data_IF_888087307158
#
_entry.id   IF_888087307158
#
_cell.length_a   1.000
_cell.length_b   1.000
_cell.length_c   1.000
_cell.angle_alpha   90.00
_cell.angle_beta   90.00
_cell.angle_gamma   90.00
#
_symmetry.space_group_name_H-M   'P 1'
#
loop_
_entity.id
_entity.type
_entity.pdbx_description
1 polymer ?
#
# COMPACT_ATOMS: atom_id res chain seq x y z
N UNK A 1 -0.39 -24.42 12.49
CA UNK A 1 -1.39 -24.45 12.34
C UNK A 1 -2.14 -23.95 11.19
N UNK A 2 -2.93 -24.93 10.30
CA UNK A 2 -3.34 -25.10 9.41
C UNK A 2 -4.87 -24.24 9.61
N UNK A 3 -5.20 -23.20 8.86
CA UNK A 3 -6.77 -22.36 8.83
C UNK A 3 -6.55 -22.04 7.72
N UNK A 4 -7.12 -23.42 6.71
CA UNK A 4 -8.32 -22.37 5.96
C UNK A 4 -9.49 -22.16 6.38
N UNK A 5 -8.96 -20.78 6.20
CA UNK A 5 -10.49 -20.15 6.06
C UNK A 5 -10.14 -20.10 4.46
N UNK A 6 -11.41 -20.76 4.15
CA UNK A 6 -12.19 -20.06 3.01
C UNK A 6 -13.54 -19.40 3.48
N UNK A 7 -12.87 -18.72 4.06
CA UNK A 7 -14.32 -17.23 4.33
C UNK A 7 -14.72 -17.08 2.62
N UNK A 8 -15.96 -17.45 2.31
CA UNK A 8 -16.70 -17.15 1.37
C UNK A 8 -17.53 -16.28 1.69
N UNK A 9 -17.27 -14.92 2.18
CA UNK A 9 -18.17 -14.03 2.54
C UNK A 9 -17.83 -12.71 1.42
N UNK A 10 -17.95 -13.18 -0.16
CA UNK A 10 -17.73 -12.17 -0.95
C UNK A 10 -19.48 -11.51 -0.31
N UNK A 11 -19.07 -10.46 0.13
CA UNK A 11 -20.35 -9.32 0.54
C UNK A 11 -20.81 -8.56 -0.89
N UNK A 12 -21.21 -9.24 -1.58
CA UNK A 12 -22.09 -8.73 -2.83
C UNK A 12 -22.64 -7.32 -2.57
N UNK A 13 -22.26 -6.38 -2.22
CA UNK A 13 -23.22 -5.29 -2.12
C UNK A 13 -23.00 -4.61 -3.32
N UNK A 14 -24.31 -5.08 -4.36
CA UNK A 14 -24.74 -4.37 -5.59
C UNK A 14 -24.85 -2.71 -5.95
N UNK A 15 -24.12 -1.98 -5.44
CA UNK A 15 -24.07 -0.42 -5.54
C UNK A 15 -23.66 -0.47 -7.41
N UNK A 16 -24.72 -0.11 -7.93
CA UNK A 16 -24.86 -0.10 -9.51
C UNK A 16 -23.68 1.48 -9.67
N UNK A 17 -22.71 1.17 -10.58
CA UNK A 17 -21.70 2.15 -10.40
C UNK A 17 -22.77 3.60 -11.05
N UNK A 18 -22.63 4.55 -9.89
CA UNK A 18 -23.12 5.86 -10.38
C UNK A 18 -22.40 6.56 -12.10
N UNK A 19 -22.63 7.12 -12.29
CA UNK A 19 -22.31 7.67 -13.44
C UNK A 19 -20.63 8.63 -13.71
N UNK A 20 -20.04 7.94 -14.16
CA UNK A 20 -18.40 8.51 -14.87
C UNK A 20 -18.38 10.48 -14.14
N UNK A 21 -18.99 11.13 -14.41
CA UNK A 21 -18.79 12.00 -14.20
C UNK A 21 -19.44 12.94 -13.22
N UNK A 22 -19.29 12.00 -11.63
CA UNK A 22 -20.01 12.21 -10.35
C UNK A 22 -18.48 12.10 -9.41
N UNK A 23 -17.12 11.49 -9.94
CA UNK A 23 -16.27 10.64 -9.36
C UNK A 23 -14.74 11.35 -9.40
N UNK A 24 -14.95 12.27 -8.23
CA UNK A 24 -13.48 12.87 -7.33
C UNK A 24 -13.43 12.24 -7.43
N UNK A 25 -13.01 10.76 -7.44
CA UNK A 25 -11.49 9.74 -6.74
C UNK A 25 -11.80 8.32 -7.45
N UNK A 26 -10.80 7.53 -7.88
CA UNK A 26 -10.83 6.54 -8.45
C UNK A 26 -11.34 5.46 -7.30
N UNK A 27 -12.55 4.67 -7.81
CA UNK A 27 -13.18 3.72 -7.10
C UNK A 27 -12.59 2.17 -7.65
N UNK A 28 -12.52 1.74 -6.48
CA UNK A 28 -12.05 0.33 -6.26
C UNK A 28 -12.98 -0.65 -7.84
N UNK A 29 -12.68 -1.32 -8.59
CA UNK A 29 -13.69 -1.82 -9.58
C UNK A 29 -14.15 -3.50 -8.58
N UNK A 30 -15.34 -3.36 -8.63
CA UNK A 30 -16.00 -4.57 -8.28
C UNK A 30 -15.30 -5.78 -8.76
N UNK A 31 -15.14 -7.03 -7.02
CA UNK A 31 -14.93 -8.39 -7.68
C UNK A 31 -15.22 -8.92 -8.95
N UNK A 32 -16.71 -8.80 -9.28
CA UNK A 32 -17.28 -9.88 -10.63
C UNK A 32 -16.49 -8.62 -11.42
N UNK A 33 -16.93 -7.28 -11.39
CA UNK A 33 -16.00 -6.65 -12.79
C UNK A 33 -14.92 -6.90 -13.01
N UNK A 34 -13.88 -6.89 -12.06
CA UNK A 34 -12.47 -7.88 -11.95
C UNK A 34 -12.07 -8.54 -12.58
N UNK A 35 -12.99 -9.87 -12.37
CA UNK A 35 -12.73 -11.07 -12.92
C UNK A 35 -13.22 -11.06 -14.22
N UNK A 36 -13.82 -10.57 -14.47
CA UNK A 36 -14.74 -10.66 -15.67
C UNK A 36 -13.63 -9.65 -17.15
N UNK A 37 -13.05 -8.58 -16.68
CA UNK A 37 -11.80 -7.83 -17.38
C UNK A 37 -10.67 -8.77 -17.71
N UNK A 38 -10.00 -9.67 -16.16
CA UNK A 38 -9.00 -10.20 -16.58
C UNK A 38 -9.39 -11.86 -17.36
N UNK A 39 -10.49 -12.24 -17.16
CA UNK A 39 -10.94 -13.33 -18.18
C UNK A 39 -11.15 -12.93 -19.65
N UNK A 40 -11.69 -11.97 -19.76
CA UNK A 40 -11.43 -11.04 -21.27
C UNK A 40 -10.14 -10.59 -21.80
N UNK A 41 -8.70 -10.28 -20.79
CA UNK A 41 -7.90 -10.10 -21.22
C UNK A 41 -6.79 -11.82 -21.54
N UNK A 42 -7.64 -12.42 -21.19
CA UNK A 42 -7.46 -14.40 -21.56
C UNK A 42 -6.82 -14.83 -20.53
N UNK A 43 -6.68 -14.32 -19.07
CA UNK A 43 -6.55 -15.13 -18.08
C UNK A 43 -8.08 -16.01 -17.38
N UNK A 44 -8.16 -17.59 -18.46
CA UNK A 44 -8.39 -18.26 -17.88
C UNK A 44 -9.00 -18.59 -16.78
N UNK A 45 -7.90 -19.00 -16.34
CA UNK A 45 -8.16 -19.32 -14.52
C UNK A 45 -7.31 -18.39 -13.66
N UNK A 46 -7.18 -17.20 -12.23
CA UNK A 46 -6.73 -16.87 -11.40
C UNK A 46 -6.02 -17.86 -10.60
N UNK A 47 -4.83 -17.68 -10.28
CA UNK A 47 -4.10 -18.12 -9.35
C UNK A 47 -4.58 -17.80 -8.02
N UNK A 48 -4.49 -19.06 -7.42
CA UNK A 48 -5.10 -18.67 -5.50
C UNK A 48 -4.05 -18.60 -5.09
N UNK A 49 -2.50 -18.70 -5.49
CA UNK A 49 -1.64 -18.50 -4.60
C UNK A 49 -0.80 -17.12 -4.98
N UNK A 50 -1.39 -16.24 -5.35
CA UNK A 50 -0.67 -14.76 -6.22
C UNK A 50 -2.10 -13.98 -4.99
N UNK A 51 -2.86 -14.07 -4.75
CA UNK A 51 -3.61 -13.59 -4.06
C UNK A 51 -2.67 -13.89 -2.72
N UNK A 52 -2.19 -14.79 -1.92
CA UNK A 52 -1.43 -14.94 -0.77
C UNK A 52 -0.30 -14.22 -1.11
N UNK A 53 0.30 -13.84 -1.84
CA UNK A 53 1.81 -13.70 -2.16
C UNK A 53 1.50 -11.78 -2.09
N UNK A 54 0.38 -11.32 -2.73
CA UNK A 54 0.09 -9.70 -2.69
C UNK A 54 -0.08 -9.72 -1.76
N UNK A 55 -1.19 -10.54 -0.60
CA UNK A 55 -1.34 -10.31 1.04
C UNK A 55 0.35 -9.84 1.63
N UNK A 56 1.09 -10.72 1.36
CA UNK A 56 2.09 -10.56 2.03
C UNK A 56 3.21 -9.44 1.95
N UNK A 57 3.22 -9.12 0.38
CA UNK A 57 3.63 -7.80 -0.16
C UNK A 57 2.60 -6.53 0.37
N UNK A 58 1.32 -6.45 0.24
CA UNK A 58 1.00 -5.17 0.80
C UNK A 58 1.47 -5.10 2.25
N UNK A 59 0.91 -6.99 3.58
CA UNK A 59 1.82 -6.18 4.64
C UNK A 59 3.35 -5.58 5.24
N UNK A 60 3.73 -6.49 3.93
CA UNK A 60 5.76 -5.65 3.84
C UNK A 60 5.61 -4.62 4.23
N UNK A 61 4.71 -3.79 2.77
CA UNK A 61 4.95 -2.29 2.91
C UNK A 61 4.09 -1.51 3.89
N UNK A 62 3.03 -2.21 4.41
CA UNK A 62 2.92 -1.56 5.93
C UNK A 62 3.53 -1.18 6.64
N UNK A 63 4.70 -1.96 7.12
CA UNK A 63 5.74 -1.78 7.65
C UNK A 63 7.28 -1.34 6.89
N UNK A 64 7.13 -0.59 5.94
CA UNK A 64 8.25 0.03 5.19
C UNK A 64 8.87 1.55 6.08
N UNK A 65 9.41 2.02 5.29
CA UNK A 65 9.93 3.45 6.29
C UNK A 65 10.81 3.15 7.46
N UNK A 66 11.18 4.61 7.61
CA UNK A 66 11.67 4.42 9.00
C UNK A 66 10.52 4.68 10.06
N UNK A 67 11.33 4.35 11.54
CA UNK A 67 10.69 4.99 12.63
C UNK A 67 11.20 6.22 13.08
N UNK A 68 11.73 7.01 12.96
CA UNK A 68 12.31 8.03 13.21
C UNK A 68 11.38 9.48 13.35
N UNK A 69 11.15 9.96 14.86
CA UNK A 69 10.81 11.16 14.99
C UNK A 69 10.84 12.18 15.53
N UNK A 70 10.53 13.46 16.11
CA UNK A 70 11.20 14.71 16.58
C UNK A 70 11.79 13.99 17.54
N UNK A 71 11.21 13.38 18.87
CA UNK A 71 11.73 12.69 19.96
C UNK A 71 13.27 12.04 19.69
N UNK A 72 13.02 11.27 18.85
CA UNK A 72 14.40 10.68 18.60
C UNK A 72 15.76 11.85 17.36
N UNK A 73 15.37 12.56 17.24
CA UNK A 73 16.14 13.85 17.03
C UNK A 73 15.67 13.51 14.88
N UNK A 74 14.65 13.21 14.43
CA UNK A 74 15.12 13.11 12.98
C UNK A 74 15.73 11.76 12.67
N UNK A 75 15.64 12.11 11.24
CA UNK A 75 16.23 10.77 10.56
C UNK A 75 18.23 10.30 10.96
N UNK A 76 18.62 10.29 11.45
CA UNK A 76 20.17 9.84 11.81
C UNK A 76 20.67 8.86 10.83
N UNK A 77 22.25 9.40 10.51
CA UNK A 77 22.92 8.78 9.46
C UNK A 77 22.82 7.05 10.60
N UNK A 78 22.96 7.00 11.12
CA UNK A 78 23.50 5.56 11.92
C UNK A 78 22.12 4.72 12.35
N UNK A 79 21.00 5.45 12.48
CA UNK A 79 19.61 5.14 13.35
C UNK A 79 18.57 5.08 11.89
N UNK A 80 18.38 5.28 10.89
CA UNK A 80 17.47 5.56 10.50
C UNK A 80 17.22 4.08 9.21
N UNK A 81 16.27 3.85 9.05
CA UNK A 81 16.37 2.76 8.24
C UNK A 81 16.27 3.11 6.54
N UNK A 82 15.76 3.87 6.30
CA UNK A 82 15.96 4.50 5.18
C UNK A 82 17.11 5.06 4.71
N UNK A 83 17.77 6.12 5.41
CA UNK A 83 19.30 5.73 5.85
C UNK A 83 19.84 4.61 4.76
N UNK A 84 19.89 3.91 6.01
CA UNK A 84 20.84 2.82 6.17
C UNK A 84 20.76 1.97 4.78
N UNK A 85 19.53 2.03 4.41
CA UNK A 85 19.24 1.29 3.35
C UNK A 85 19.36 2.14 1.88
N UNK A 86 19.91 3.01 2.12
CA UNK A 86 20.37 4.12 0.90
C UNK A 86 19.10 4.09 0.23
N UNK A 87 17.75 4.57 0.49
CA UNK A 87 16.60 4.73 -0.11
C UNK A 87 15.84 6.68 0.85
N UNK A 88 15.67 7.47 -0.45
CA UNK A 88 14.81 8.31 0.43
C UNK A 88 13.76 8.06 1.23
N UNK A 89 13.64 8.58 2.57
CA UNK A 89 12.40 9.26 3.41
C UNK A 89 11.09 8.84 2.67
N UNK A 90 9.98 7.68 2.11
CA UNK A 90 9.39 8.24 1.30
C UNK A 90 7.46 8.80 2.53
N UNK A 91 6.96 9.44 2.46
CA UNK A 91 5.88 9.84 2.98
C UNK A 91 4.52 10.02 1.82
N UNK A 92 3.49 9.25 1.93
CA UNK A 92 2.78 9.06 1.22
C UNK A 92 1.47 9.58 1.90
N UNK A 93 1.33 10.01 2.99
CA UNK A 93 -0.17 10.15 3.94
C UNK A 93 0.73 10.85 5.25
N UNK A 94 -0.29 11.28 6.30
CA UNK A 94 0.42 12.17 7.14
C UNK A 94 1.50 10.75 8.09
N UNK A 95 2.20 10.54 8.43
CA UNK A 95 3.26 9.64 9.25
C UNK A 95 3.70 8.33 8.77
N UNK A 96 3.10 7.80 7.42
CA UNK A 96 3.09 6.68 6.17
C UNK A 96 3.75 7.19 5.46
N UNK A 97 4.65 6.34 4.39
CA UNK A 97 5.20 5.31 5.41
C UNK A 97 6.68 6.00 6.77
N UNK A 98 6.83 6.79 6.01
CA UNK A 98 7.92 7.24 7.18
C UNK A 98 7.41 8.40 8.43
N UNK A 99 7.27 8.85 9.94
CA UNK A 99 7.02 9.67 9.91
C UNK A 99 7.62 10.85 10.61
N UNK A 100 9.08 10.53 10.06
CA UNK A 100 9.81 11.63 9.98
C UNK A 100 9.64 13.32 9.71
N UNK A 101 9.57 14.16 10.22
CA UNK A 101 9.13 15.46 10.04
C UNK A 101 9.64 16.29 9.35
N UNK A 102 9.12 16.89 7.81
CA UNK A 102 9.79 17.28 6.73
C UNK A 102 11.36 18.29 7.18
N UNK A 103 10.83 19.19 8.32
CA UNK A 103 11.84 20.10 9.15
C UNK A 103 13.40 19.00 9.91
N UNK A 104 12.74 18.23 10.17
CA UNK A 104 13.94 17.47 11.02
C UNK A 104 14.66 16.11 10.45
N UNK A 105 13.95 15.46 8.64
CA UNK A 105 14.67 14.29 8.11
C UNK A 105 15.75 15.26 7.94
N UNK A 106 16.96 14.37 8.63
CA UNK A 106 18.47 13.96 7.97
C UNK A 106 18.94 13.14 6.87
N UNK A 107 18.17 12.60 6.22
CA UNK A 107 18.30 12.08 5.31
C UNK A 107 19.05 12.14 4.06
N UNK A 108 20.17 12.37 3.62
CA UNK A 108 20.93 12.71 2.57
C UNK A 108 20.26 12.72 1.15
N UNK A 109 19.82 11.06 1.13
CA UNK A 109 18.48 11.26 0.40
C UNK A 109 17.45 12.19 -0.28
N UNK A 110 17.12 12.82 0.74
CA UNK A 110 16.17 13.34 0.90
C UNK A 110 14.99 12.82 1.33
N UNK A 111 13.83 13.37 1.78
CA UNK A 111 12.13 13.01 2.12
C UNK A 111 11.13 13.73 0.46
N UNK A 112 10.71 12.61 0.15
CA UNK A 112 9.53 12.18 -0.96
C UNK A 112 8.11 12.41 -0.49
N UNK A 113 7.70 12.90 -1.15
CA UNK A 113 6.16 13.53 -0.38
C UNK A 113 5.02 13.65 -1.38
N UNK A 114 4.21 12.66 -1.79
CA UNK A 114 3.32 12.43 -2.37
C UNK A 114 1.86 13.40 -2.00
N UNK A 115 1.73 13.99 -3.77
CA UNK A 115 0.62 14.63 -3.19
C UNK A 115 -0.82 14.01 -3.50
#
# INVERSE_FOLDING_TARGET
IDSDNEDDDDDDNDEEPLPVDDYYFVQPIATRQRRTLLKQAGLAKIDATEKHELTLIRRSREVCGCSCTRETGGCQPSTCDCHLNGIACQVDRLTFPCPCATMLCKNPLGRLEFN
#
